data_IF_181868602038
#
_entry.id   IF_181868602038
#
_cell.length_a   1.000
_cell.length_b   1.000
_cell.length_c   1.000
_cell.angle_alpha   90.00
_cell.angle_beta   90.00
_cell.angle_gamma   90.00
#
_symmetry.space_group_name_H-M   'P 1'
#
loop_
_entity.id
_entity.type
_entity.pdbx_description
1 polymer ?
#
# COMPACT_ATOMS: atom_id res chain seq x y z
N UNK A 1 3.49 19.46 -16.29
CA UNK A 1 3.24 19.27 -14.75
C UNK A 1 3.09 17.63 -15.09
N UNK A 2 3.64 16.93 -14.41
CA UNK A 2 3.23 15.25 -13.65
C UNK A 2 1.88 15.05 -13.20
N UNK A 3 1.46 13.80 -13.34
CA UNK A 3 -0.12 13.62 -12.81
C UNK A 3 0.17 13.58 -11.54
N UNK A 4 0.90 13.00 -11.15
CA UNK A 4 1.01 12.34 -9.63
C UNK A 4 2.35 11.75 -8.62
N UNK A 5 2.10 12.44 -7.95
CA UNK A 5 3.22 12.35 -6.71
C UNK A 5 2.50 11.38 -5.50
N UNK A 6 3.57 10.05 -4.90
CA UNK A 6 3.32 9.66 -4.36
C UNK A 6 4.37 9.44 -2.72
N UNK A 7 3.99 9.94 -1.41
CA UNK A 7 4.78 9.46 -0.76
C UNK A 7 4.66 8.39 0.22
N UNK A 8 5.59 8.02 0.38
CA UNK A 8 5.79 6.58 0.82
C UNK A 8 6.28 6.36 2.26
N UNK A 9 6.49 5.59 3.19
CA UNK A 9 7.38 5.10 3.97
C UNK A 9 8.47 4.66 3.97
N UNK A 10 8.45 3.44 3.08
CA UNK A 10 9.44 2.14 2.50
C UNK A 10 9.75 1.94 1.27
N UNK A 11 10.37 0.89 1.18
CA UNK A 11 10.51 0.60 -0.40
C UNK A 11 9.60 -0.21 -0.83
N UNK A 12 9.24 -1.32 0.22
CA UNK A 12 8.15 -2.53 0.13
C UNK A 12 6.64 -1.14 -0.86
N UNK A 13 6.66 -0.25 -0.02
CA UNK A 13 5.25 0.26 -0.61
C UNK A 13 5.35 1.14 -1.57
N UNK A 14 7.03 1.28 -2.36
CA UNK A 14 7.22 2.09 -3.30
C UNK A 14 6.59 1.31 -4.50
N UNK A 15 7.45 0.24 -4.00
CA UNK A 15 7.57 -1.25 -5.45
C UNK A 15 5.91 -1.88 -5.50
N UNK A 16 5.10 -2.19 -4.27
CA UNK A 16 3.73 -2.35 -4.58
C UNK A 16 3.24 -1.25 -5.47
N UNK A 17 2.93 0.02 -5.00
CA UNK A 17 2.91 0.79 -6.12
C UNK A 17 3.23 0.80 -7.03
N UNK A 18 3.82 0.46 -7.58
CA UNK A 18 4.73 0.79 -9.23
C UNK A 18 4.13 -0.98 -9.62
N UNK A 19 4.21 -1.54 -8.92
CA UNK A 19 3.12 -2.95 -9.77
C UNK A 19 1.89 -2.24 -9.78
N UNK A 20 1.34 -1.65 -8.95
CA UNK A 20 -0.69 -1.58 -8.86
C UNK A 20 -0.96 -0.62 -10.30
N UNK A 21 -0.24 0.04 -10.33
CA UNK A 21 -0.20 1.41 -10.98
C UNK A 21 -0.12 1.27 -12.76
N UNK A 22 1.05 -0.08 -12.67
CA UNK A 22 1.26 -0.63 -13.74
C UNK A 22 -0.17 -1.28 -14.81
N UNK A 23 -0.89 -2.03 -13.49
CA UNK A 23 -2.22 -2.16 -14.10
C UNK A 23 -3.28 -1.35 -14.21
N UNK A 24 -2.87 -0.72 -15.01
CA UNK A 24 -4.20 0.26 -15.45
C UNK A 24 -5.20 0.12 -16.19
N UNK A 25 -5.30 -1.33 -16.89
CA UNK A 25 -6.60 -2.03 -17.47
C UNK A 25 -7.53 -2.46 -15.96
N UNK A 26 -7.19 -3.02 -15.29
CA UNK A 26 -7.68 -3.35 -13.86
C UNK A 26 -7.43 -2.72 -13.28
N UNK A 27 -7.53 -1.45 -13.20
CA UNK A 27 -7.88 -0.41 -12.56
C UNK A 27 -9.17 0.68 -13.75
N UNK A 28 -9.43 0.08 -14.53
CA UNK A 28 -10.28 1.08 -15.41
C UNK A 28 -9.88 2.69 -15.68
N UNK A 29 -8.44 2.86 -15.33
CA UNK A 29 -8.00 4.48 -15.65
C UNK A 29 -6.79 4.62 -16.62
N UNK A 30 -6.78 5.21 -17.13
CA UNK A 30 -5.32 5.72 -18.25
C UNK A 30 -4.80 5.66 -17.66
N UNK A 31 -3.31 4.94 -18.77
CA UNK A 31 -1.88 4.33 -18.48
C UNK A 31 -0.86 5.34 -17.93
N UNK A 32 -0.36 5.34 -16.85
CA UNK A 32 0.59 5.93 -16.31
C UNK A 32 1.92 5.47 -16.41
N UNK A 33 2.44 6.14 -16.77
CA UNK A 33 4.07 5.58 -17.29
C UNK A 33 4.82 6.54 -15.88
N UNK A 34 6.02 5.51 -15.01
CA UNK A 34 6.88 5.72 -13.88
C UNK A 34 8.04 7.03 -14.57
N UNK A 35 7.84 7.87 -13.50
CA UNK A 35 9.22 8.95 -13.82
C UNK A 35 8.77 9.80 -15.04
N UNK A 36 7.74 9.87 -15.77
CA UNK A 36 6.61 10.44 -16.87
C UNK A 36 5.88 10.84 -16.37
N UNK A 37 4.92 9.96 -16.00
CA UNK A 37 3.32 10.61 -15.56
C UNK A 37 3.33 10.80 -13.87
N UNK A 38 4.36 10.17 -13.04
CA UNK A 38 4.42 9.64 -11.65
C UNK A 38 5.62 9.51 -11.16
N UNK A 39 6.06 10.00 -10.13
CA UNK A 39 6.89 9.73 -9.16
C UNK A 39 6.66 9.54 -7.49
N UNK A 40 7.38 8.14 -7.17
CA UNK A 40 7.38 7.77 -5.77
C UNK A 40 8.49 8.03 -5.08
N UNK A 41 8.22 8.76 -4.05
CA UNK A 41 9.09 9.57 -3.26
C UNK A 41 9.36 8.36 -1.77
N UNK A 42 10.33 7.94 -1.11
CA UNK A 42 10.45 7.20 -0.03
C UNK A 42 10.50 8.54 0.78
N UNK A 43 10.26 8.27 2.18
CA UNK A 43 10.49 9.41 3.29
C UNK A 43 11.47 8.70 3.99
N UNK A 44 12.38 9.76 4.39
CA UNK A 44 13.77 9.57 4.98
C UNK A 44 13.84 8.96 6.62
N UNK A 45 12.45 9.67 6.99
CA UNK A 45 11.88 8.87 8.28
C UNK A 45 10.95 8.04 8.16
N UNK A 46 10.91 7.98 7.00
CA UNK A 46 9.68 6.94 7.28
C UNK A 46 8.55 6.81 7.84
N UNK A 47 7.59 5.85 8.55
CA UNK A 47 6.28 6.23 8.72
C UNK A 47 6.40 7.25 9.33
N UNK A 48 6.72 7.82 11.01
CA UNK A 48 6.91 8.69 12.09
C UNK A 48 6.69 10.35 10.65
N UNK A 49 7.98 10.39 9.58
CA UNK A 49 8.17 11.28 9.09
C UNK A 49 6.98 11.66 8.40
N UNK A 50 6.51 10.96 7.23
CA UNK A 50 5.32 10.70 6.44
C UNK A 50 4.74 11.33 7.24
N UNK A 51 4.06 10.62 9.00
CA UNK A 51 2.67 11.60 9.16
C UNK A 51 2.68 12.63 9.56
N UNK A 52 4.13 12.90 9.90
CA UNK A 52 4.94 14.67 10.95
C UNK A 52 5.04 15.51 10.02
N UNK A 53 5.82 15.09 8.76
CA UNK A 53 6.33 16.06 7.77
C UNK A 53 6.40 16.26 6.12
N UNK A 54 5.08 15.26 5.75
CA UNK A 54 4.52 15.12 4.79
C UNK A 54 4.10 16.73 4.12
N UNK A 55 2.94 17.27 4.87
CA UNK A 55 2.92 18.61 4.63
C UNK A 55 4.33 19.36 4.44
N UNK A 56 5.25 19.50 4.81
CA UNK A 56 6.23 20.35 4.43
C UNK A 56 7.35 19.98 3.05
N UNK A 57 7.07 18.31 3.50
CA UNK A 57 7.55 17.71 2.05
C UNK A 57 7.00 17.93 0.61
N UNK A 58 5.47 17.78 0.71
CA UNK A 58 5.13 18.21 -0.52
C UNK A 58 4.72 19.83 -0.89
N UNK A 59 4.71 20.05 0.11
CA UNK A 59 4.68 21.75 -0.43
C UNK A 59 5.60 22.10 -1.45
N UNK A 60 6.81 21.04 -1.75
CA UNK A 60 7.40 22.13 -2.73
C UNK A 60 7.17 21.68 -4.29
N UNK A 61 6.01 20.45 -4.33
CA UNK A 61 5.40 19.96 -5.59
C UNK A 61 4.29 20.29 -5.79
N UNK A 62 3.47 21.47 -5.62
CA UNK A 62 2.40 22.00 -5.75
C UNK A 62 2.26 22.25 -7.25
N UNK A 63 3.14 22.81 -7.69
CA UNK A 63 3.14 23.20 -9.26
C UNK A 63 3.69 22.04 -10.15
N UNK A 64 4.26 21.07 -9.70
CA UNK A 64 4.76 20.04 -10.70
C UNK A 64 4.11 19.10 -10.72
N UNK A 65 3.09 18.68 -9.67
CA UNK A 65 2.25 17.71 -10.08
C UNK A 65 0.58 17.83 -9.89
N UNK A 66 -0.26 16.95 -10.29
CA UNK A 66 -1.82 17.34 -10.66
C UNK A 66 -1.78 17.16 -9.14
N UNK A 67 -2.25 15.86 -8.85
CA UNK A 67 -2.55 14.87 -7.76
C UNK A 67 -1.19 14.12 -6.63
N UNK A 68 -1.63 14.53 -5.16
CA UNK A 68 -0.97 14.09 -4.52
C UNK A 68 -1.51 12.39 -3.73
N UNK A 69 -0.89 11.76 -3.57
CA UNK A 69 -0.91 10.27 -2.11
C UNK A 69 -0.08 10.67 -1.66
N UNK A 70 -0.31 10.19 -0.27
CA UNK A 70 0.20 9.85 1.02
C UNK A 70 0.37 8.50 1.58
N UNK A 71 1.01 7.57 1.78
CA UNK A 71 0.94 6.45 2.22
C UNK A 71 1.66 6.04 3.48
N UNK A 72 1.24 5.23 4.63
CA UNK A 72 1.68 4.72 5.72
C UNK A 72 1.66 3.90 6.51
N UNK A 73 2.36 2.71 7.19
CA UNK A 73 1.95 2.05 7.68
C UNK A 73 1.18 2.11 9.81
N UNK A 74 0.21 1.92 10.01
CA UNK A 74 -0.65 2.29 11.34
C UNK A 74 0.18 1.89 12.19
N UNK A 75 0.61 1.03 12.65
CA UNK A 75 1.99 -0.01 13.41
C UNK A 75 3.41 0.50 12.96
N UNK A 76 3.59 1.66 14.07
CA UNK A 76 5.19 1.84 13.99
C UNK A 76 5.10 3.44 13.68
N UNK A 77 3.98 3.87 13.05
CA UNK A 77 3.64 5.72 12.88
C UNK A 77 3.86 6.29 14.45
N UNK A 78 4.01 5.68 15.33
CA UNK A 78 3.65 6.62 16.83
C UNK A 78 2.73 7.48 16.98
N UNK A 79 1.29 6.95 15.88
CA UNK A 79 -0.18 7.83 16.58
C UNK A 79 -0.95 6.03 16.73
N UNK A 80 -0.51 5.31 17.51
CA UNK A 80 -1.13 4.07 17.65
C UNK A 80 -2.43 3.90 18.43
N UNK A 81 -2.47 5.07 19.21
CA UNK A 81 -3.17 5.40 20.23
C UNK A 81 -4.68 6.13 19.80
N UNK A 82 -4.52 6.86 18.46
CA UNK A 82 -5.74 7.54 17.96
C UNK A 82 -6.45 6.62 16.68
N UNK A 83 -7.65 7.18 16.43
CA UNK A 83 -8.47 6.54 15.27
C UNK A 83 -7.62 6.79 14.03
N UNK A 84 -7.34 5.63 13.24
CA UNK A 84 -6.87 5.55 11.74
C UNK A 84 -7.50 6.36 11.07
N UNK A 85 -8.71 6.77 11.03
CA UNK A 85 -9.52 7.88 10.45
C UNK A 85 -9.14 8.67 10.57
N UNK A 86 -9.41 9.42 11.70
CA UNK A 86 -8.53 10.72 12.55
C UNK A 86 -7.73 11.27 11.57
N UNK A 87 -6.52 10.13 11.64
CA UNK A 87 -5.12 10.51 11.59
C UNK A 87 -4.91 10.99 10.04
N UNK A 88 -6.10 9.97 9.36
CA UNK A 88 -5.79 10.12 7.57
C UNK A 88 -6.64 11.43 6.92
N UNK A 89 -7.73 11.99 8.23
CA UNK A 89 -8.77 13.33 7.83
C UNK A 89 -7.42 14.04 8.52
N UNK A 90 -6.84 14.59 9.45
CA UNK A 90 -6.39 15.66 9.91
C UNK A 90 -5.20 15.51 9.13
N UNK A 91 -4.42 14.81 8.48
CA UNK A 91 -3.21 14.59 7.70
C UNK A 91 -3.57 15.54 6.36
N UNK A 92 -4.78 14.86 5.64
CA UNK A 92 -5.60 15.21 4.53
C UNK A 92 -6.14 16.77 4.65
N UNK A 93 -6.17 17.68 5.96
CA UNK A 93 -6.61 18.86 5.62
C UNK A 93 -5.57 19.92 5.90
N UNK A 94 -4.32 18.97 6.50
CA UNK A 94 -3.07 20.00 6.46
C UNK A 94 -2.61 19.62 5.43
N UNK A 95 -2.18 19.17 4.39
CA UNK A 95 -2.20 18.78 2.91
C UNK A 95 -2.80 20.02 2.03
N UNK A 96 -4.39 20.35 2.06
CA UNK A 96 -5.59 20.57 1.39
C UNK A 96 -4.99 22.15 1.96
N UNK A 97 -4.88 22.34 3.04
CA UNK A 97 -4.36 23.96 3.72
C UNK A 97 -2.99 24.29 2.99
N UNK A 98 -2.51 23.49 2.81
CA UNK A 98 -1.04 23.80 2.27
C UNK A 98 -0.97 24.54 1.06
N UNK A 99 -2.34 23.53 0.26
CA UNK A 99 -2.01 24.16 -1.64
C UNK A 99 -2.47 22.93 -2.13
N UNK A 100 -2.85 21.84 -1.30
CA UNK A 100 -2.58 20.24 -2.10
C UNK A 100 -4.64 20.31 -2.02
N UNK A 101 -5.42 21.26 -2.14
CA UNK A 101 -7.31 21.27 -2.41
C UNK A 101 -7.75 20.55 -3.17
N UNK A 102 -8.62 19.82 -2.33
CA UNK A 102 -9.18 18.48 -3.32
C UNK A 102 -8.53 17.58 -4.63
N UNK A 103 -7.10 17.63 -4.38
CA UNK A 103 -6.17 16.92 -5.03
C UNK A 103 -5.01 16.09 -4.31
N UNK A 104 -5.58 15.59 -3.20
CA UNK A 104 -4.57 14.90 -1.92
C UNK A 104 -5.81 13.64 -1.70
N UNK A 105 -5.13 12.84 -1.19
CA UNK A 105 -5.65 11.39 -0.65
C UNK A 105 -4.16 11.06 0.24
N UNK A 106 -4.95 10.17 1.60
CA UNK A 106 -4.05 10.17 2.51
C UNK A 106 -4.47 8.37 2.98
N UNK A 107 -3.71 7.58 3.09
CA UNK A 107 -3.86 6.01 2.98
C UNK A 107 -3.00 5.47 4.39
N UNK A 108 -3.80 4.87 5.45
CA UNK A 108 -3.05 4.60 6.44
C UNK A 108 -3.23 2.98 6.26
N UNK A 109 -2.20 1.97 5.93
CA UNK A 109 -2.40 0.25 6.18
C UNK A 109 -2.75 0.16 7.59
N UNK A 110 -3.83 -0.81 7.77
CA UNK A 110 -4.18 -1.22 9.11
C UNK A 110 -3.82 -2.76 9.19
N UNK A 111 -2.90 -3.08 9.95
CA UNK A 111 -1.92 -2.37 10.65
C UNK A 111 -0.63 -2.07 9.58
N UNK A 112 -0.20 -2.61 8.83
CA UNK A 112 0.47 -2.54 7.82
C UNK A 112 0.47 -3.14 6.53
N UNK A 113 0.86 -3.01 5.30
CA UNK A 113 1.27 -2.78 3.92
C UNK A 113 0.67 -4.26 3.72
N UNK A 114 1.38 -5.67 4.50
CA UNK A 114 1.23 -6.94 4.08
C UNK A 114 -0.21 -7.08 4.41
N UNK A 115 -1.17 -6.01 4.78
CA UNK A 115 -2.81 -6.42 4.44
C UNK A 115 -3.21 -6.30 3.02
N UNK A 116 -2.75 -6.13 1.99
CA UNK A 116 -2.64 -5.80 0.56
C UNK A 116 -2.14 -7.27 -0.10
N UNK A 117 -0.84 -7.58 0.39
CA UNK A 117 -0.43 -8.89 0.22
C UNK A 117 -1.64 -10.09 0.66
N UNK A 118 -1.99 -9.88 1.46
CA UNK A 118 -3.20 -11.10 2.01
C UNK A 118 -4.20 -10.61 1.16
N UNK A 119 -3.96 -11.78 -0.30
CA UNK A 119 -5.46 -11.71 -0.92
C UNK A 119 -5.28 -13.59 -1.48
N UNK A 120 -6.28 -14.72 -1.12
CA UNK A 120 -6.10 -15.60 -0.70
C UNK A 120 -5.82 -16.24 -2.24
N UNK A 121 -4.60 -16.36 -2.91
CA UNK A 121 -4.74 -16.98 -4.61
C UNK A 121 -3.78 -17.73 -4.40
N UNK A 122 -4.04 -18.59 -5.28
CA UNK A 122 -2.41 -19.51 -5.80
C UNK A 122 -1.24 -19.19 -6.61
N UNK A 123 -1.63 -17.54 -7.25
CA UNK A 123 -0.19 -17.00 -7.60
C UNK A 123 0.57 -16.57 -6.65
N UNK A 124 0.12 -15.51 -5.34
CA UNK A 124 0.73 -15.30 -4.24
C UNK A 124 1.41 -16.74 -4.00
N UNK A 125 0.77 -17.79 -3.53
CA UNK A 125 1.65 -18.83 -3.39
C UNK A 125 3.12 -18.84 -3.83
N UNK A 126 3.12 -19.09 -5.38
CA UNK A 126 3.84 -19.60 -6.27
C UNK A 126 5.03 -18.13 -6.28
N UNK A 127 4.84 -17.17 -5.76
CA UNK A 127 5.38 -16.12 -6.00
C UNK A 127 6.17 -16.03 -4.66
N UNK A 128 6.03 -16.82 -3.58
CA UNK A 128 6.29 -16.41 -2.30
C UNK A 128 7.38 -18.66 -2.16
N UNK A 129 6.76 -18.70 -2.80
CA UNK A 129 7.54 -20.36 -2.94
C UNK A 129 7.16 -21.61 -2.42
N UNK A 130 5.51 -21.66 -2.34
CA UNK A 130 4.45 -22.23 -2.27
C UNK A 130 3.75 -22.78 -3.02
N UNK A 131 3.43 -24.02 -2.30
CA UNK A 131 2.50 -24.92 -4.01
C UNK A 131 1.28 -24.48 -4.11
N UNK A 132 0.41 -23.95 -3.03
CA UNK A 132 -0.72 -23.21 -3.16
C UNK A 132 -1.31 -22.65 -1.69
N UNK A 133 -2.49 -22.03 -2.28
CA UNK A 133 -2.91 -21.39 -0.85
C UNK A 133 -3.44 -21.70 0.67
N UNK A 134 -3.94 -23.24 0.08
CA UNK A 134 -4.57 -24.28 1.36
C UNK A 134 -3.19 -24.53 2.00
N UNK A 135 -2.01 -24.92 1.28
CA UNK A 135 -0.87 -24.88 1.95
C UNK A 135 -0.26 -23.83 2.79
N UNK A 136 -0.72 -22.85 2.17
CA UNK A 136 -0.26 -22.05 3.13
C UNK A 136 -1.13 -21.36 4.61
N UNK A 137 -2.37 -21.32 3.94
CA UNK A 137 -3.32 -21.64 5.75
C UNK A 137 -3.30 -22.55 6.11
N UNK A 138 -3.03 -23.74 5.93
CA UNK A 138 -2.43 -25.09 6.93
C UNK A 138 -1.28 -24.03 7.93
N UNK A 139 -0.27 -23.68 7.41
CA UNK A 139 0.81 -23.57 7.86
C UNK A 139 0.39 -22.18 9.12
N UNK A 140 -0.23 -21.25 8.27
CA UNK A 140 -0.74 -20.02 8.96
C UNK A 140 -1.35 -20.43 10.28
N UNK A 141 -2.19 -21.76 10.17
CA UNK A 141 -3.08 -21.93 11.17
C UNK A 141 -2.22 -22.99 12.31
N UNK A 142 -1.25 -23.80 12.07
CA UNK A 142 -0.54 -24.20 12.55
C UNK A 142 0.25 -23.58 13.62
N UNK A 143 0.94 -22.04 13.20
CA UNK A 143 1.65 -21.25 13.83
C UNK A 143 1.04 -20.69 13.91
N UNK A 144 -0.42 -20.45 14.39
CA UNK A 144 -1.64 -19.60 15.35
C UNK A 144 -1.68 -18.24 14.61
N UNK A 145 -0.92 -17.74 12.94
CA UNK A 145 -1.19 -16.56 12.29
C UNK A 145 -2.94 -16.49 11.95
N UNK A 146 -3.19 -17.62 11.96
CA UNK A 146 -4.73 -17.86 11.37
C UNK A 146 -5.43 -18.26 12.19
N UNK A 147 -6.46 -17.38 12.55
CA UNK A 147 -8.07 -18.07 13.43
C UNK A 147 -9.19 -18.06 12.10
N UNK A 148 -9.95 -19.29 12.51
CA UNK A 148 -11.60 -18.90 11.58
C UNK A 148 -12.28 -18.04 12.59
N UNK A 149 -13.14 -17.41 11.79
CA UNK A 149 -13.49 -16.94 10.38
C UNK A 149 -12.98 -16.18 9.73
N UNK A 150 -11.72 -15.46 10.37
CA UNK A 150 -10.84 -14.60 9.84
C UNK A 150 -10.65 -14.38 7.86
N UNK A 151 -10.43 -13.46 7.31
CA UNK A 151 -10.55 -13.88 6.29
C UNK A 151 -8.50 -13.41 5.31
N UNK A 152 -7.86 -12.94 6.76
CA UNK A 152 -6.24 -12.70 6.75
C UNK A 152 -5.97 -12.99 8.12
N UNK A 153 -4.46 -13.03 8.02
CA UNK A 153 -4.14 -13.54 9.18
C UNK A 153 -4.12 -11.97 10.10
N UNK A 154 -3.85 -12.24 11.67
CA UNK A 154 -4.15 -11.42 12.42
C UNK A 154 -2.80 -10.05 12.87
N UNK A 155 -1.46 -11.22 12.63
CA UNK A 155 -0.23 -10.15 12.39
C UNK A 155 0.16 -11.01 11.03
N UNK A 156 -0.29 -10.04 10.28
CA UNK A 156 0.20 -10.02 8.34
C UNK A 156 1.43 -10.04 8.40
N UNK A 157 2.34 -9.27 8.96
CA UNK A 157 3.56 -8.64 8.08
C UNK A 157 4.54 -10.28 8.94
N UNK A 158 4.34 -10.34 10.23
CA UNK A 158 5.41 -11.69 10.88
C UNK A 158 4.59 -12.59 10.17
N UNK A 159 3.17 -12.90 9.96
CA UNK A 159 2.59 -14.26 9.31
C UNK A 159 3.64 -14.50 7.87
N UNK A 160 3.49 -13.35 6.88
CA UNK A 160 4.23 -13.11 5.37
C UNK A 160 6.08 -13.46 5.64
N UNK A 161 6.55 -12.87 6.82
CA UNK A 161 7.35 -13.16 6.92
C UNK A 161 8.03 -14.35 7.31
N UNK A 162 7.31 -15.15 8.25
CA UNK A 162 7.58 -16.85 8.44
C UNK A 162 7.30 -17.86 6.99
N UNK A 163 6.79 -17.19 6.27
CA UNK A 163 5.90 -17.82 5.22
C UNK A 163 7.82 -17.58 4.84
N UNK A 164 7.95 -16.41 4.19
CA UNK A 164 9.66 -16.32 3.38
C UNK A 164 10.40 -17.29 4.21
N UNK A 165 10.51 -17.31 5.46
CA UNK A 165 11.59 -17.88 6.35
C UNK A 165 11.55 -19.25 6.27
N UNK A 166 10.75 -19.84 5.92
CA UNK A 166 10.33 -21.35 5.72
C UNK A 166 10.36 -21.73 4.49
N UNK A 167 10.47 -21.01 3.28
CA UNK A 167 10.94 -21.30 2.23
C UNK A 167 12.42 -20.50 1.41
N UNK A 168 13.03 -20.27 2.74
CA UNK A 168 14.34 -19.71 2.57
C UNK A 168 14.53 -18.40 1.84
N UNK A 169 13.45 -17.87 1.65
CA UNK A 169 13.22 -16.87 0.31
C UNK A 169 13.29 -15.43 1.33
N UNK A 170 14.48 -15.08 0.60
CA UNK A 170 14.80 -13.24 1.29
C UNK A 170 13.50 -12.33 1.05
N UNK A 171 13.16 -11.77 1.75
CA UNK A 171 12.47 -10.71 1.58
C UNK A 171 12.98 -9.61 1.41
N UNK A 172 12.24 -8.96 0.49
CA UNK A 172 12.67 -8.22 -0.60
C UNK A 172 11.47 -7.52 -1.41
N UNK A 173 11.76 -6.49 -1.56
CA UNK A 173 10.65 -5.05 -2.17
C UNK A 173 10.35 -5.77 -3.38
N UNK A 174 11.19 -6.37 -4.16
CA UNK A 174 10.75 -7.23 -5.73
C UNK A 174 9.71 -7.89 -5.28
N UNK A 175 9.28 -8.92 -4.07
CA UNK A 175 8.54 -9.58 -4.28
C UNK A 175 6.91 -9.13 -3.85
N UNK A 176 6.65 -8.13 -3.25
CA UNK A 176 5.50 -6.89 -3.25
C UNK A 176 5.32 -6.62 -4.55
N UNK A 177 6.39 -5.89 -5.50
CA UNK A 177 6.38 -5.79 -6.61
C UNK A 177 5.50 -6.84 -7.67
N UNK A 178 5.88 -8.21 -7.43
CA UNK A 178 6.03 -9.06 -8.33
C UNK A 178 4.47 -9.45 -7.96
N UNK A 179 3.98 -9.35 -6.40
CA UNK A 179 2.35 -9.64 -5.95
C UNK A 179 1.62 -8.53 -6.59
N UNK A 180 1.92 -7.22 -6.23
CA UNK A 180 0.98 -6.31 -7.21
C UNK A 180 0.84 -6.44 -8.48
N UNK A 181 1.45 -6.86 -9.38
CA UNK A 181 1.57 -6.90 -10.70
C UNK A 181 1.22 -8.17 -10.94
N UNK A 182 0.51 -9.22 -10.80
CA UNK A 182 0.57 -10.51 -10.91
C UNK A 182 -1.13 -10.93 -10.30
N UNK A 183 -1.01 -10.90 -8.78
CA UNK A 183 -2.28 -11.23 -8.08
C UNK A 183 -3.61 -10.59 -8.40
N UNK A 184 -4.48 -11.05 -8.32
CA UNK A 184 -6.28 -10.69 -8.49
C UNK A 184 -6.01 -9.61 -7.31
N UNK A 185 -6.49 -8.47 -7.11
CA UNK A 185 -7.00 -7.71 -6.04
C UNK A 185 -8.33 -7.41 -6.23
N UNK A 186 -9.35 -8.70 -7.12
CA UNK A 186 -10.37 -8.32 -7.32
C UNK A 186 -11.63 -8.50 -6.10
N UNK A 187 -11.43 -9.38 -5.38
CA UNK A 187 -12.20 -9.39 -4.30
C UNK A 187 -11.41 -8.84 -2.96
N UNK A 188 -10.55 -8.17 -2.61
CA UNK A 188 -9.71 -7.27 -1.83
C UNK A 188 -10.86 -6.09 -1.52
N UNK A 189 -11.30 -6.50 0.09
CA UNK A 189 -12.48 -5.93 0.81
C UNK A 189 -11.44 -5.03 1.72
N UNK A 190 -10.37 -4.83 1.93
CA UNK A 190 -9.69 -3.68 2.54
C UNK A 190 -9.98 -2.22 2.25
N UNK A 191 -10.27 -1.69 3.80
CA UNK A 191 -10.43 -0.14 3.33
C UNK A 191 -9.85 0.25 2.87
N UNK A 192 -8.77 0.62 3.19
CA UNK A 192 -7.68 1.25 2.68
C UNK A 192 -7.41 0.88 0.87
N UNK A 193 -7.33 -0.39 0.54
CA UNK A 193 -7.56 -0.61 -1.29
C UNK A 193 -8.86 0.12 -1.33
N UNK A 194 -10.09 -0.35 -0.99
CA UNK A 194 -10.86 0.37 -2.04
C UNK A 194 -11.21 1.76 -1.68
N UNK A 195 -10.52 2.72 -0.52
CA UNK A 195 -10.07 4.03 -0.94
C UNK A 195 -9.26 4.12 -2.04
N UNK A 196 -7.97 3.28 -2.02
CA UNK A 196 -7.03 3.62 -3.14
C UNK A 196 -7.82 3.47 -4.62
N UNK A 197 -8.31 2.08 -4.31
CA UNK A 197 -9.07 2.45 -6.25
C UNK A 197 -10.01 3.11 -6.17
N UNK A 198 -11.04 3.80 -5.52
CA UNK A 198 -11.89 4.23 -6.03
C UNK A 198 -10.85 5.87 -6.01
N UNK A 199 -10.22 6.19 -5.51
CA UNK A 199 -9.25 7.77 -5.69
C UNK A 199 -8.79 7.46 -7.37
N UNK A 200 -8.25 6.46 -7.24
CA UNK A 200 -7.41 6.18 -9.20
C UNK A 200 -8.76 6.44 -10.08
N UNK A 201 -9.46 5.81 -9.56
CA UNK A 201 -11.10 6.20 -10.84
C UNK A 201 -11.74 7.56 -10.56
N UNK A 202 -11.61 8.53 -9.60
CA UNK A 202 -11.42 9.49 -9.74
C UNK A 202 -10.74 10.42 -10.24
N UNK A 203 -9.63 10.38 -10.21
CA UNK A 203 -8.64 10.91 -11.01
C UNK A 203 -8.19 11.05 -12.22
N UNK A 204 -8.56 9.77 -12.80
CA UNK A 204 -7.01 8.83 -13.89
C UNK A 204 -8.47 7.89 -14.46
N UNK A 205 -9.86 7.54 -14.16
CA UNK A 205 -10.71 7.02 -15.04
C UNK A 205 -11.34 7.09 -16.76
N UNK A 206 -10.73 6.09 -17.11
CA UNK A 206 -11.20 6.55 -18.87
C UNK A 206 -12.51 6.92 -19.11
#
# INVERSE_FOLDING_TARGET
MKRLIVLVPDKNTEHTLKGLLSRHQSFNIVPLSYRRDYDIFVHPERDPGVVRTSVNFLRAFQRQYEYAMVFFDFEGSGLEDQFLDAIENNLKSDLERSGWKDRVEVFGFYPELEIWAWVQSNEMARIIGWEDVDRIRLFLKENGYWQEPNNKPHRPKEAFEHLLYEKRIQRSSTIYEEIAQRVSFRNCSDRTFLKFKQTLNRWFSI
#
